data_IF_370995594663
#
_entry.id   IF_370995594663
#
_cell.length_a   1.000
_cell.length_b   1.000
_cell.length_c   1.000
_cell.angle_alpha   90.00
_cell.angle_beta   90.00
_cell.angle_gamma   90.00
#
_symmetry.space_group_name_H-M   'P 1'
#
loop_
_entity.id
_entity.type
_entity.pdbx_description
1 polymer ?
#
# COMPACT_ATOMS: atom_id res chain seq x y z
N UNK A 1 5.79 -25.43 3.49
CA UNK A 1 5.29 -24.48 2.67
C UNK A 1 5.49 -23.74 1.11
N UNK A 2 6.81 -23.01 1.55
CA UNK A 2 7.34 -22.13 0.68
C UNK A 2 7.89 -23.72 -0.78
N UNK A 3 8.30 -24.81 -0.44
CA UNK A 3 8.05 -25.80 -1.58
C UNK A 3 6.95 -26.02 -2.26
N UNK A 4 5.99 -25.73 -1.88
CA UNK A 4 4.75 -25.81 -2.67
C UNK A 4 4.02 -25.10 -3.45
N UNK A 5 4.94 -23.83 -3.10
CA UNK A 5 4.57 -22.43 -4.04
C UNK A 5 5.37 -22.00 -5.33
N UNK A 6 4.15 -21.77 -6.46
CA UNK A 6 3.91 -21.83 -7.75
C UNK A 6 5.24 -21.05 -7.94
N UNK A 7 5.48 -21.24 -9.40
CA UNK A 7 6.71 -20.44 -9.36
C UNK A 7 6.32 -19.11 -10.10
N UNK A 8 7.33 -18.12 -10.01
CA UNK A 8 7.19 -17.05 -10.67
C UNK A 8 6.18 -16.73 -11.88
N UNK A 9 5.44 -16.02 -12.02
CA UNK A 9 4.64 -15.70 -12.82
C UNK A 9 4.54 -14.22 -13.84
N UNK A 10 5.71 -13.15 -13.31
CA UNK A 10 5.88 -12.04 -13.88
C UNK A 10 6.93 -12.85 -14.36
N UNK A 11 7.24 -12.04 -15.82
CA UNK A 11 7.89 -12.42 -16.58
C UNK A 11 9.10 -11.19 -16.75
N UNK A 12 8.87 -9.89 -16.08
CA UNK A 12 9.57 -8.65 -15.57
C UNK A 12 9.39 -8.42 -14.69
N UNK A 13 10.58 -8.82 -13.66
CA UNK A 13 10.42 -8.34 -11.79
C UNK A 13 11.13 -7.10 -11.75
N UNK A 14 12.11 -6.35 -12.80
CA UNK A 14 12.77 -5.44 -12.71
C UNK A 14 12.54 -4.07 -12.02
N UNK A 15 10.96 -3.81 -12.06
CA UNK A 15 10.43 -2.34 -11.79
C UNK A 15 10.04 -2.97 -10.38
N UNK A 16 10.33 -3.94 -9.35
CA UNK A 16 9.82 -4.25 -8.64
C UNK A 16 11.10 -3.67 -7.50
N UNK A 17 11.17 -3.03 -6.29
CA UNK A 17 11.66 -2.08 -5.46
C UNK A 17 11.32 -2.24 -4.33
N UNK A 18 11.90 -3.24 -3.55
CA UNK A 18 11.63 -3.09 -1.76
C UNK A 18 12.03 -1.93 -1.17
N UNK A 19 11.28 -1.60 -0.58
CA UNK A 19 11.97 -0.23 0.25
C UNK A 19 11.26 0.16 1.58
N UNK A 20 11.37 1.09 1.99
CA UNK A 20 11.09 1.78 3.50
C UNK A 20 10.15 2.57 2.86
N UNK A 21 8.87 2.41 4.17
CA UNK A 21 7.59 3.16 3.63
C UNK A 21 7.55 4.25 5.04
N UNK A 22 6.92 5.70 4.68
CA UNK A 22 6.62 6.59 5.42
C UNK A 22 5.20 5.74 5.76
N UNK A 23 4.22 6.32 7.09
CA UNK A 23 3.55 5.67 7.66
C UNK A 23 2.72 6.62 8.58
N UNK A 24 1.31 7.11 8.36
CA UNK A 24 0.95 8.48 9.24
C UNK A 24 -0.24 7.68 10.17
N UNK A 25 -0.43 6.82 9.72
CA UNK A 25 -1.90 6.03 11.28
C UNK A 25 -0.93 5.94 12.01
N UNK A 26 -0.02 5.14 12.36
CA UNK A 26 0.96 4.69 13.55
C UNK A 26 0.31 5.42 14.64
N UNK A 27 0.70 7.45 14.67
CA UNK A 27 0.48 8.69 15.34
C UNK A 27 -0.47 9.46 15.15
N UNK A 28 -1.55 8.66 14.44
CA UNK A 28 -2.84 9.61 13.80
C UNK A 28 -2.53 10.82 12.98
N UNK A 29 -1.68 10.93 12.41
CA UNK A 29 -1.30 11.51 11.67
C UNK A 29 -0.98 12.88 12.13
N UNK A 30 -0.16 12.78 13.27
CA UNK A 30 0.11 13.90 14.45
C UNK A 30 1.60 14.11 13.87
N UNK A 31 2.19 15.80 14.25
CA UNK A 31 3.33 15.99 14.10
C UNK A 31 3.66 16.62 15.25
N UNK A 32 4.44 16.10 15.63
CA UNK A 32 5.03 16.50 17.39
C UNK A 32 5.92 17.08 17.32
N UNK A 33 5.75 18.40 17.85
CA UNK A 33 6.62 19.38 18.14
C UNK A 33 6.98 20.74 16.78
N UNK A 34 6.06 20.43 16.00
CA UNK A 34 5.66 20.74 14.71
C UNK A 34 4.44 21.54 14.53
N UNK A 35 4.56 23.28 14.22
CA UNK A 35 3.41 24.29 14.02
C UNK A 35 3.28 23.77 12.96
N UNK A 36 2.83 22.57 12.41
CA UNK A 36 1.67 22.07 11.20
C UNK A 36 0.69 22.18 11.57
N UNK A 37 -0.72 22.00 10.88
CA UNK A 37 -1.80 21.53 11.02
C UNK A 37 -1.81 19.53 10.65
N UNK A 38 -2.09 19.42 11.44
CA UNK A 38 -2.14 17.40 11.87
C UNK A 38 -2.80 17.09 12.26
N UNK A 39 -3.04 15.64 12.09
CA UNK A 39 -3.79 14.49 12.33
C UNK A 39 -5.02 13.93 11.89
N UNK A 40 -5.52 12.95 12.65
CA UNK A 40 -6.39 12.40 11.73
C UNK A 40 -7.55 12.90 10.67
N UNK A 41 -7.98 13.78 11.37
CA UNK A 41 -9.19 14.98 11.18
C UNK A 41 -8.57 16.05 10.10
N UNK A 42 -7.44 15.96 10.14
CA UNK A 42 -7.03 17.39 9.38
C UNK A 42 -6.04 16.69 7.79
N UNK A 43 -6.59 15.44 7.47
CA UNK A 43 -5.88 14.66 6.43
C UNK A 43 -6.07 15.63 5.07
N UNK A 44 -4.97 16.09 4.71
CA UNK A 44 -4.83 17.22 3.76
C UNK A 44 -3.41 16.77 2.42
N UNK A 45 -3.86 17.72 1.54
CA UNK A 45 -2.75 17.91 0.48
C UNK A 45 -1.52 18.18 1.33
N UNK A 46 -1.22 19.20 1.99
CA UNK A 46 -0.34 19.55 2.29
C UNK A 46 0.47 18.60 3.37
N UNK A 47 -0.31 17.92 4.39
CA UNK A 47 -0.08 17.33 5.14
C UNK A 47 0.76 16.13 4.44
N UNK A 48 0.25 15.51 3.25
CA UNK A 48 1.07 14.49 2.65
C UNK A 48 1.87 14.97 2.17
N UNK A 49 1.84 16.09 1.67
CA UNK A 49 3.22 17.01 1.06
C UNK A 49 4.41 17.38 2.06
N UNK A 50 4.30 17.09 3.38
CA UNK A 50 4.98 17.33 4.53
C UNK A 50 5.59 15.79 4.86
N UNK A 51 4.74 14.80 4.68
CA UNK A 51 5.55 13.74 5.07
C UNK A 51 6.40 12.94 3.76
N UNK A 52 5.97 13.23 2.60
CA UNK A 52 6.21 13.01 1.43
C UNK A 52 7.73 14.23 1.42
N UNK A 53 7.86 15.62 1.44
CA UNK A 53 9.45 15.55 1.84
C UNK A 53 10.43 15.30 3.03
N UNK A 54 9.47 15.33 3.93
CA UNK A 54 10.50 14.27 5.03
C UNK A 54 10.70 12.87 4.71
N UNK A 55 10.01 12.26 4.07
CA UNK A 55 10.28 10.87 3.56
C UNK A 55 11.85 10.75 2.14
N UNK A 56 11.88 11.61 1.79
CA UNK A 56 12.52 12.55 0.67
C UNK A 56 13.58 12.62 1.16
N UNK A 57 13.47 13.27 2.39
CA UNK A 57 15.13 13.95 2.93
C UNK A 57 15.45 12.91 4.25
N UNK A 58 14.80 11.81 4.30
CA UNK A 58 15.25 10.81 4.81
C UNK A 58 15.88 9.12 4.32
N UNK A 59 15.65 9.74 2.87
CA UNK A 59 15.74 8.27 2.18
C UNK A 59 14.83 7.54 1.95
N UNK A 60 13.56 7.50 2.25
CA UNK A 60 12.56 6.59 2.51
C UNK A 60 11.78 6.31 0.90
N UNK A 61 11.86 5.21 0.40
CA UNK A 61 11.33 5.14 -0.82
C UNK A 61 9.67 5.64 -1.11
N UNK A 62 8.80 5.10 -0.20
CA UNK A 62 7.67 4.91 -0.31
C UNK A 62 6.72 6.09 1.10
N UNK A 63 5.90 6.44 0.42
CA UNK A 63 4.50 6.89 1.27
C UNK A 63 3.10 6.05 1.51
N UNK A 64 2.85 5.65 2.56
CA UNK A 64 1.65 5.02 2.44
C UNK A 64 0.88 6.03 3.15
N UNK A 65 -0.38 6.13 2.13
CA UNK A 65 -1.64 6.71 2.80
C UNK A 65 -2.70 5.98 2.96
N UNK A 66 -2.63 6.04 4.37
CA UNK A 66 -3.97 4.72 4.81
C UNK A 66 -5.17 5.67 5.15
N UNK A 67 -6.18 4.94 5.75
CA UNK A 67 -7.37 5.15 5.46
C UNK A 67 -8.02 6.56 6.05
N UNK A 68 -8.47 7.12 5.13
CA UNK A 68 -9.12 8.36 5.56
C UNK A 68 -8.19 9.17 4.17
N UNK A 69 -7.48 8.79 3.16
CA UNK A 69 -6.97 9.91 2.14
C UNK A 69 -8.39 9.90 0.89
N UNK A 70 -7.86 11.12 0.43
CA UNK A 70 -9.10 11.35 -0.69
C UNK A 70 -8.59 11.59 -2.19
N UNK A 71 -9.93 10.68 -3.10
CA UNK A 71 -9.27 11.15 -4.37
C UNK A 71 -8.83 12.56 -5.24
N UNK A 72 -9.90 13.39 -4.20
CA UNK A 72 -9.55 14.90 -4.40
C UNK A 72 -7.94 15.43 -4.75
N UNK A 73 -6.81 15.13 -4.23
CA UNK A 73 -5.63 15.17 -4.43
C UNK A 73 -4.48 14.72 -4.90
N UNK A 74 -4.90 13.09 -4.50
CA UNK A 74 -3.63 11.74 -4.81
C UNK A 74 -3.33 12.29 -6.38
N UNK A 75 -3.68 12.85 -7.46
CA UNK A 75 -3.12 12.93 -8.87
C UNK A 75 -2.62 14.07 -8.50
N UNK A 76 -2.41 14.77 -7.57
CA UNK A 76 -1.39 16.34 -7.86
C UNK A 76 -0.24 15.48 -6.26
N UNK A 77 -0.80 14.61 -5.39
CA UNK A 77 0.24 14.86 -4.54
C UNK A 77 1.35 13.37 -5.08
N UNK A 78 0.64 12.62 -5.84
CA UNK A 78 1.36 11.40 -6.77
C UNK A 78 2.76 12.29 -7.90
N UNK A 79 2.16 13.71 -8.25
CA UNK A 79 2.66 14.22 -9.25
C UNK A 79 3.92 14.49 -8.53
N UNK A 80 3.96 15.53 -7.40
CA UNK A 80 4.91 15.96 -6.39
C UNK A 80 5.52 14.99 -5.61
N UNK A 81 5.26 14.00 -5.42
CA UNK A 81 5.96 12.83 -4.85
C UNK A 81 7.11 12.25 -6.11
N UNK A 82 6.52 11.98 -7.29
CA UNK A 82 7.91 11.90 -8.20
C UNK A 82 9.31 12.69 -8.67
N UNK A 83 8.97 13.71 -7.90
CA UNK A 83 9.72 14.90 -8.19
C UNK A 83 10.27 15.48 -7.01
N UNK A 84 9.86 14.26 -6.07
CA UNK A 84 11.03 13.83 -4.95
C UNK A 84 11.42 12.40 -4.71
N UNK A 85 11.59 11.85 -5.64
CA UNK A 85 11.60 10.09 -5.81
C UNK A 85 11.16 9.57 -4.50
N UNK A 86 9.68 10.05 -4.19
CA UNK A 86 9.01 9.00 -3.24
C UNK A 86 7.96 7.95 -3.68
N UNK A 87 7.61 7.19 -3.86
CA UNK A 87 6.32 6.45 -4.51
C UNK A 87 5.52 6.21 -3.58
N UNK A 88 3.88 6.91 -3.92
CA UNK A 88 2.94 6.42 -3.05
C UNK A 88 1.92 5.55 -3.14
N UNK A 89 2.01 5.01 -1.87
CA UNK A 89 0.95 3.69 -1.80
C UNK A 89 -0.28 3.78 -1.52
N UNK A 90 -1.64 3.62 -1.78
CA UNK A 90 -2.98 3.96 -1.09
C UNK A 90 -3.59 2.65 -0.72
N UNK A 91 -4.29 2.56 0.43
CA UNK A 91 -4.77 2.11 1.19
C UNK A 91 -6.25 1.49 0.34
N UNK A 92 -6.66 0.45 0.34
CA UNK A 92 -8.28 -0.13 0.68
C UNK A 92 -8.77 -1.07 1.24
N UNK A 93 -9.79 -1.61 1.18
CA UNK A 93 -10.43 -2.28 1.46
C UNK A 93 -9.95 -3.95 0.71
N UNK A 94 -9.94 -5.75 1.35
CA UNK A 94 -9.85 -6.61 0.87
C UNK A 94 -11.08 -6.65 -0.13
N UNK A 95 -12.13 -6.25 0.46
CA UNK A 95 -13.48 -6.56 0.13
C UNK A 95 -13.74 -6.16 -2.01
N UNK A 96 -13.25 -5.00 -1.89
CA UNK A 96 -13.27 -4.33 -3.62
C UNK A 96 -12.77 -5.31 -4.49
N UNK A 97 -12.31 -6.53 -3.94
CA UNK A 97 -12.15 -7.66 -5.00
C UNK A 97 -13.07 -8.32 -5.19
N UNK A 98 -14.39 -8.01 -4.58
CA UNK A 98 -15.58 -8.38 -4.86
C UNK A 98 -16.22 -7.54 -6.15
N UNK A 99 -16.30 -6.98 -6.57
CA UNK A 99 -16.84 -5.72 -7.40
C UNK A 99 -15.98 -5.45 -8.52
N UNK A 100 -14.78 -5.73 -8.94
CA UNK A 100 -14.05 -6.07 -9.50
C UNK A 100 -12.69 -5.02 -9.53
N UNK A 101 -11.51 -5.44 -8.68
CA UNK A 101 -10.46 -4.46 -8.35
C UNK A 101 -9.98 -3.81 -9.31
N UNK A 102 -9.86 -4.31 -10.84
CA UNK A 102 -9.31 -3.78 -12.31
C UNK A 102 -9.62 -2.09 -12.44
N UNK A 103 -11.00 -2.18 -12.18
CA UNK A 103 -11.58 -0.99 -12.50
C UNK A 103 -10.93 0.15 -11.36
N UNK A 104 -11.01 -0.03 -10.02
CA UNK A 104 -10.36 0.66 -9.16
C UNK A 104 -8.84 0.84 -9.18
N UNK A 105 -7.94 -0.50 -9.41
CA UNK A 105 -6.04 -0.16 -10.14
C UNK A 105 -6.07 0.34 -11.09
N UNK A 106 -6.72 0.20 -12.24
CA UNK A 106 -6.97 1.01 -13.50
C UNK A 106 -6.66 2.68 -13.01
N UNK A 107 -7.79 3.23 -11.98
CA UNK A 107 -8.15 4.43 -12.13
C UNK A 107 -6.71 5.06 -11.24
N UNK A 108 -6.10 3.74 -9.75
CA UNK A 108 -5.29 4.56 -9.14
C UNK A 108 -4.24 4.82 -9.85
N UNK A 109 -3.55 3.50 -10.77
CA UNK A 109 -2.62 3.58 -11.80
C UNK A 109 -2.54 4.95 -12.54
N UNK A 110 -3.66 5.91 -12.97
CA UNK A 110 -3.62 6.34 -13.83
C UNK A 110 -3.40 8.32 -13.43
N UNK A 111 -3.41 8.03 -11.75
CA UNK A 111 -3.13 8.67 -11.11
C UNK A 111 -1.63 8.63 -10.44
N UNK A 112 -1.36 7.84 -10.71
CA UNK A 112 0.38 7.40 -10.33
C UNK A 112 0.76 7.03 -9.53
N UNK A 113 -0.56 6.56 -8.55
CA UNK A 113 0.11 5.50 -7.63
C UNK A 113 0.32 4.98 -8.20
N UNK A 114 1.64 3.74 -6.81
CA UNK A 114 2.75 2.99 -7.50
C UNK A 114 2.60 1.82 -6.68
N UNK A 115 1.14 1.73 -5.55
CA UNK A 115 1.31 0.45 -4.93
C UNK A 115 -0.52 0.57 -4.21
N UNK A 116 -0.65 -0.80 -3.69
CA UNK A 116 -1.93 -0.64 -3.05
C UNK A 116 -1.21 -1.27 -1.20
N UNK A 117 -2.27 -0.59 -0.53
CA UNK A 117 -2.10 -1.37 1.15
C UNK A 117 -3.43 -1.97 0.77
N UNK A 118 -4.10 -3.02 1.02
CA UNK A 118 -5.07 -3.59 0.84
C UNK A 118 -5.19 -4.41 2.56
N UNK A 119 -6.10 -4.19 2.99
CA UNK A 119 -6.62 -4.51 4.32
C UNK A 119 -7.78 -4.79 4.73
N UNK A 120 -7.89 -5.51 5.86
CA UNK A 120 -9.55 -6.05 6.15
C UNK A 120 -10.13 -7.53 5.53
N UNK A 121 -9.07 -8.46 4.86
CA UNK A 121 -9.84 -9.29 4.22
C UNK A 121 -10.40 -10.34 5.26
N UNK A 122 -10.60 -9.75 6.93
CA UNK A 122 -11.63 -10.61 7.72
C UNK A 122 -12.41 -11.97 7.64
N UNK A 123 -11.51 -12.81 7.04
CA UNK A 123 -11.46 -14.22 6.89
C UNK A 123 -10.28 -15.01 6.46
N UNK A 124 -10.00 -16.06 6.96
CA UNK A 124 -8.96 -17.39 6.58
C UNK A 124 -9.19 -17.92 5.89
N UNK A 125 -9.59 -18.42 4.80
CA UNK A 125 -10.20 -19.23 3.43
C UNK A 125 -9.71 -19.21 2.52
N UNK A 126 -10.28 -19.79 1.09
CA UNK A 126 -10.05 -20.02 -0.05
C UNK A 126 -10.39 -18.78 -0.87
N UNK A 127 -11.69 -18.00 -0.22
CA UNK A 127 -11.85 -17.30 -0.64
C UNK A 127 -10.74 -15.83 -0.68
N UNK A 128 -10.25 -15.40 0.79
CA UNK A 128 -9.53 -13.82 0.78
C UNK A 128 -8.21 -15.00 0.09
N UNK A 129 -8.03 -16.04 -0.28
CA UNK A 129 -6.34 -16.43 -0.81
C UNK A 129 -6.96 -16.04 -2.35
N UNK A 130 -7.81 -16.05 -2.47
CA UNK A 130 -8.38 -15.79 -4.44
C UNK A 130 -8.42 -14.30 -4.35
N UNK A 131 -8.86 -13.53 -3.23
CA UNK A 131 -8.72 -12.09 -3.43
C UNK A 131 -7.10 -11.34 -3.14
N UNK A 132 -6.62 -12.40 -2.44
CA UNK A 132 -4.68 -11.55 -2.39
C UNK A 132 -4.33 -12.04 -3.91
N UNK A 133 -4.64 -12.94 -4.49
CA UNK A 133 -4.08 -13.50 -5.93
C UNK A 133 -4.39 -12.67 -6.92
N UNK A 134 -5.27 -12.39 -6.68
CA UNK A 134 -6.20 -11.49 -8.02
C UNK A 134 -5.32 -9.80 -7.90
N UNK A 135 -5.57 -9.40 -6.90
CA UNK A 135 -4.82 -8.22 -6.36
C UNK A 135 -3.76 -8.49 -6.78
N UNK A 136 -2.78 -9.05 -6.35
CA UNK A 136 -1.28 -9.37 -6.61
C UNK A 136 -1.25 -9.21 -8.09
N UNK A 137 -2.14 -9.90 -9.31
CA UNK A 137 -2.25 -10.38 -10.69
C UNK A 137 -2.36 -9.21 -11.19
N UNK A 138 -3.42 -8.15 -10.51
CA UNK A 138 -3.64 -6.95 -11.02
C UNK A 138 -3.28 -5.79 -11.10
N UNK A 139 -2.46 -5.66 -9.84
CA UNK A 139 -1.79 -4.50 -9.54
C UNK A 139 -0.12 -5.04 -10.21
N UNK A 140 -0.13 -6.03 -10.19
CA UNK A 140 1.90 -6.48 -11.43
C UNK A 140 1.42 -6.01 -13.13
N UNK A 141 -0.17 -6.24 -13.32
CA UNK A 141 0.07 -6.09 -14.84
C UNK A 141 0.14 -4.41 -14.89
N UNK A 142 -0.20 -3.88 -13.95
CA UNK A 142 0.13 -2.05 -13.80
C UNK A 142 1.10 -1.80 -13.10
N UNK A 143 2.14 -2.62 -12.75
CA UNK A 143 3.70 -2.20 -12.35
C UNK A 143 3.56 -1.64 -11.01
N UNK A 144 2.43 -2.00 -10.15
CA UNK A 144 2.08 -1.73 -9.00
C UNK A 144 2.14 -2.79 -7.94
N UNK A 145 2.82 -2.29 -6.68
CA UNK A 145 3.58 -3.08 -5.49
C UNK A 145 1.74 -3.33 -4.74
N UNK A 146 2.55 -4.28 -3.66
CA UNK A 146 1.01 -4.71 -2.84
C UNK A 146 1.97 -4.92 -1.65
N UNK A 147 0.69 -4.26 -0.78
CA UNK A 147 0.91 -4.59 0.86
C UNK A 147 -0.14 -5.39 1.53
N UNK A 148 -0.15 -6.46 2.11
CA UNK A 148 -1.15 -7.19 2.45
C UNK A 148 -1.46 -6.90 4.05
N UNK A 149 -2.64 -6.67 4.74
CA UNK A 149 -3.14 -6.20 6.23
C UNK A 149 -4.20 -6.57 6.45
N UNK A 150 -4.49 -7.10 7.72
CA UNK A 150 -5.63 -7.66 8.18
C UNK A 150 -5.44 -8.91 7.27
N UNK A 151 -4.57 -10.04 7.53
CA UNK A 151 -4.62 -10.66 5.93
C UNK A 151 -4.44 -12.08 6.35
N UNK A 152 -4.27 -13.31 5.61
CA UNK A 152 -4.13 -14.64 6.03
C UNK A 152 -2.46 -14.59 5.96
N UNK A 153 -1.91 -16.03 6.92
CA UNK A 153 -0.81 -15.94 6.63
C UNK A 153 -0.35 -16.31 5.70
N UNK A 154 0.98 -15.72 4.75
CA UNK A 154 1.67 -15.74 3.72
C UNK A 154 2.14 -17.50 3.98
N UNK A 155 1.17 -18.35 2.28
CA UNK A 155 1.47 -19.14 1.58
C UNK A 155 2.10 -19.49 0.81
N UNK A 156 3.16 -18.17 0.55
CA UNK A 156 4.48 -18.18 -0.76
C UNK A 156 3.87 -17.12 -1.53
N UNK A 157 2.48 -17.06 -2.02
CA UNK A 157 1.91 -16.30 -2.75
C UNK A 157 3.01 -15.11 -3.23
N UNK A 158 3.42 -14.53 -2.38
CA UNK A 158 5.03 -13.91 -2.96
C UNK A 158 5.65 -14.08 -3.37
N UNK A 159 5.99 -15.22 -3.97
CA UNK A 159 7.12 -16.29 -4.60
C UNK A 159 6.51 -16.15 -6.00
N UNK A 160 5.46 -16.39 -6.39
CA UNK A 160 4.44 -16.68 -7.20
C UNK A 160 4.55 -14.84 -7.98
N UNK A 161 3.92 -13.91 -6.93
CA UNK A 161 3.97 -12.67 -7.65
C UNK A 161 4.84 -11.86 -6.67
N UNK A 162 5.95 -11.39 -6.83
CA UNK A 162 6.86 -10.85 -6.42
C UNK A 162 6.33 -9.40 -5.91
N UNK A 163 5.70 -8.82 -6.54
CA UNK A 163 5.21 -7.38 -6.42
C UNK A 163 4.19 -7.45 -4.88
N UNK A 164 4.25 -8.44 -4.22
CA UNK A 164 3.77 -8.59 -2.99
C UNK A 164 5.19 -8.29 -1.93
N UNK A 165 4.74 -6.76 -1.25
CA UNK A 165 6.35 -6.69 -0.85
C UNK A 165 5.96 -7.31 0.64
N UNK A 166 5.06 -7.30 1.10
CA UNK A 166 4.80 -7.57 2.97
C UNK A 166 3.86 -7.84 3.39
N UNK A 167 3.49 -8.72 4.35
CA UNK A 167 2.13 -8.94 4.61
C UNK A 167 2.56 -8.71 6.00
N UNK A 168 1.00 -7.99 6.94
CA UNK A 168 1.03 -7.96 8.17
C UNK A 168 1.30 -9.44 9.03
N UNK A 169 0.17 -10.26 8.77
CA UNK A 169 -0.01 -11.17 9.23
C UNK A 169 0.48 -12.02 10.73
N UNK A 170 0.32 -11.07 11.26
CA UNK A 170 0.73 -11.03 13.26
C UNK A 170 -0.16 -10.12 13.75
N UNK A 171 -0.68 -10.12 14.99
CA UNK A 171 -0.88 -9.34 16.00
C UNK A 171 0.47 -8.19 15.70
N UNK A 172 0.49 -7.10 15.33
CA UNK A 172 1.17 -6.06 15.43
C UNK A 172 1.39 -5.37 16.60
N UNK A 173 2.62 -4.21 16.64
CA UNK A 173 2.16 -3.80 18.52
C UNK A 173 1.33 -1.97 18.16
N UNK A 174 0.65 -1.97 17.10
CA UNK A 174 -0.79 -0.93 17.06
C UNK A 174 -1.51 -2.04 17.71
N UNK A 175 -1.13 -2.97 17.74
CA UNK A 175 -2.52 -3.29 19.07
C UNK A 175 -2.82 -3.50 20.47
N UNK A 176 -1.55 -2.63 20.72
CA UNK A 176 -1.43 -2.50 22.12
C UNK A 176 -1.86 -1.03 22.31
N UNK A 177 -2.87 -0.31 21.15
CA UNK A 177 -3.47 0.70 21.64
C UNK A 177 -4.89 0.35 21.72
N UNK A 178 -5.23 -0.93 21.51
CA UNK A 178 -6.83 -1.14 21.74
C UNK A 178 -6.83 -2.40 22.22
#
# INVERSE_FOLDING_TARGET
>A
VYKLAAPCRLTDTSWIQPGKSAWEWWHKAVLEGVDFPSGNKQLSLQLYKYYVDWASKNHIEYMTLDAGWSKDYIKELCSYAKEKNVKIIVWTWASCAKENPSDWIAKMHSYGVSGAKIDFFERNDQIAMRWGKEFAERLAEKKMVAVFHGCPVPTGLHRTYPNILNYEAVRGAECNFW
#
